data_IF_440795320641
#
_entry.id   IF_440795320641
#
_cell.length_a   1.000
_cell.length_b   1.000
_cell.length_c   1.000
_cell.angle_alpha   90.00
_cell.angle_beta   90.00
_cell.angle_gamma   90.00
#
_symmetry.space_group_name_H-M   'P 1'
#
loop_
_entity.id
_entity.type
_entity.pdbx_description
1 polymer ?
#
# COMPACT_ATOMS: atom_id res chain seq x y z
N UNK A 1 0.87 5.56 23.13
CA UNK A 1 1.61 7.39 22.65
C UNK A 1 0.20 8.22 23.68
N UNK A 2 1.19 9.39 24.05
CA UNK A 2 0.21 10.13 24.63
C UNK A 2 -1.06 10.76 23.81
N UNK A 3 -0.70 11.25 22.73
CA UNK A 3 -2.28 11.53 21.36
C UNK A 3 -3.26 10.31 21.55
N UNK A 4 -2.35 8.84 21.66
CA UNK A 4 -3.65 8.10 21.42
C UNK A 4 -4.56 7.86 22.36
N UNK A 5 -3.56 8.23 23.89
CA UNK A 5 -4.44 7.84 25.04
C UNK A 5 -4.97 9.61 25.59
N UNK A 6 -5.01 10.60 24.60
CA UNK A 6 -5.91 11.76 25.01
C UNK A 6 -7.04 11.38 24.08
N UNK A 7 -6.80 11.31 23.33
CA UNK A 7 -8.29 10.90 22.59
C UNK A 7 -9.04 9.61 23.59
N UNK A 8 -8.41 8.84 23.52
CA UNK A 8 -9.17 7.75 24.68
C UNK A 8 -9.69 8.56 25.74
N UNK A 9 -9.09 9.37 26.41
CA UNK A 9 -9.73 10.20 27.76
C UNK A 9 -10.69 10.86 26.94
N UNK A 10 -10.50 11.61 26.40
CA UNK A 10 -11.74 12.58 25.81
C UNK A 10 -12.86 12.22 25.25
N UNK A 11 -12.73 10.61 24.23
CA UNK A 11 -14.04 10.32 23.49
C UNK A 11 -13.87 10.54 22.40
N UNK A 12 -15.89 9.71 22.02
CA UNK A 12 -15.59 9.93 20.80
C UNK A 12 -15.57 11.24 20.64
N UNK A 13 -16.17 12.01 20.87
CA UNK A 13 -16.63 13.41 20.32
C UNK A 13 -15.54 14.41 19.81
N UNK A 14 -14.23 14.75 20.30
CA UNK A 14 -12.65 15.01 19.48
C UNK A 14 -13.01 14.14 18.11
N UNK A 15 -12.82 13.08 18.16
CA UNK A 15 -12.61 12.15 17.12
C UNK A 15 -13.44 12.38 16.18
N UNK A 16 -14.90 12.52 16.37
CA UNK A 16 -15.95 12.47 15.10
C UNK A 16 -15.84 14.55 14.85
N UNK A 17 -15.55 15.21 15.66
CA UNK A 17 -15.03 16.47 15.04
C UNK A 17 -14.03 16.64 14.30
N UNK A 18 -13.18 15.98 14.24
CA UNK A 18 -11.83 15.98 13.50
C UNK A 18 -12.42 14.88 12.24
N UNK A 19 -13.06 14.01 12.28
CA UNK A 19 -13.11 13.16 10.96
C UNK A 19 -14.29 13.77 10.20
N UNK A 20 -15.45 14.79 10.95
CA UNK A 20 -16.19 15.42 10.13
C UNK A 20 -15.85 16.42 9.34
N UNK A 21 -14.53 16.96 9.94
CA UNK A 21 -13.74 18.36 9.51
C UNK A 21 -13.05 17.78 8.07
N UNK A 22 -12.32 16.61 8.05
CA UNK A 22 -11.36 15.54 7.10
C UNK A 22 -12.36 15.36 6.11
N UNK A 23 -13.97 15.32 6.08
CA UNK A 23 -14.43 14.36 5.15
C UNK A 23 -14.42 14.56 4.08
N UNK A 24 -14.39 16.06 3.33
CA UNK A 24 -13.85 16.10 1.93
C UNK A 24 -12.09 15.70 1.76
N UNK A 25 -11.48 15.52 2.67
CA UNK A 25 -10.03 14.99 2.75
C UNK A 25 -9.49 13.58 2.53
N UNK A 26 -10.11 13.05 1.96
CA UNK A 26 -9.77 11.59 2.07
C UNK A 26 -8.54 11.11 2.70
N UNK A 27 -7.53 11.76 1.95
CA UNK A 27 -6.11 11.24 2.33
C UNK A 27 -6.29 11.62 4.30
N UNK A 28 -6.14 12.91 4.46
CA UNK A 28 -5.83 13.02 5.32
C UNK A 28 -6.68 12.54 6.21
N UNK A 29 -8.22 11.98 6.20
CA UNK A 29 -8.97 11.70 6.91
C UNK A 29 -8.11 10.17 7.21
N UNK A 30 -8.30 9.35 6.25
CA UNK A 30 -7.71 7.95 6.78
C UNK A 30 -6.44 7.60 7.08
N UNK A 31 -5.48 8.81 6.69
CA UNK A 31 -4.08 9.05 7.70
C UNK A 31 -4.39 9.38 9.11
N UNK A 32 -5.15 10.27 9.45
CA UNK A 32 -5.82 10.31 11.14
C UNK A 32 -6.38 9.24 11.44
N UNK A 33 -7.33 8.40 10.97
CA UNK A 33 -7.95 7.42 11.19
C UNK A 33 -6.99 5.93 11.50
N UNK A 34 -5.68 5.73 10.93
CA UNK A 34 -4.78 5.05 10.60
C UNK A 34 -3.66 5.45 11.60
N UNK A 35 -3.25 6.65 12.35
CA UNK A 35 -1.83 6.94 12.86
C UNK A 35 -2.52 7.24 14.22
N UNK A 36 -3.76 8.28 14.29
CA UNK A 36 -4.53 8.21 15.84
C UNK A 36 -5.30 7.69 16.20
N UNK A 37 -6.25 7.00 15.52
CA UNK A 37 -7.10 5.99 16.34
C UNK A 37 -6.33 4.53 15.96
N UNK A 38 -5.23 4.57 15.43
CA UNK A 38 -4.37 3.35 15.09
C UNK A 38 -6.04 2.34 14.64
N UNK A 39 -6.58 2.40 13.53
CA UNK A 39 -7.72 1.82 12.96
C UNK A 39 -7.38 1.80 11.51
N UNK A 40 -6.84 0.95 11.56
CA UNK A 40 -6.51 0.39 9.73
C UNK A 40 -7.42 0.30 8.61
N UNK A 41 -8.23 -0.45 9.61
CA UNK A 41 -8.89 -1.11 8.65
C UNK A 41 -10.41 0.22 8.28
N UNK A 42 -10.66 1.08 8.80
CA UNK A 42 -11.49 1.82 8.97
C UNK A 42 -10.64 3.16 7.66
N UNK A 43 -9.22 3.21 8.27
CA UNK A 43 -8.45 4.24 7.18
C UNK A 43 -8.69 3.54 5.81
N UNK A 44 -8.58 2.10 5.51
CA UNK A 44 -8.54 1.33 4.11
C UNK A 44 -10.59 1.66 3.87
N UNK A 45 -11.34 1.23 4.52
CA UNK A 45 -12.58 1.65 4.01
C UNK A 45 -12.89 3.31 3.60
N UNK A 46 -12.54 4.20 4.23
CA UNK A 46 -12.07 5.66 3.84
C UNK A 46 -11.66 5.90 2.59
N UNK A 47 -10.45 5.38 2.34
CA UNK A 47 -9.51 5.15 0.72
C UNK A 47 -10.57 4.42 0.20
N UNK A 48 -11.20 3.56 0.37
CA UNK A 48 -11.48 2.28 -0.49
C UNK A 48 -12.68 3.06 -1.28
N UNK A 49 -14.17 3.83 -0.06
CA UNK A 49 -15.02 5.00 -0.20
C UNK A 49 -14.23 6.18 -1.73
N UNK A 50 -13.17 6.86 -1.09
CA UNK A 50 -13.26 7.66 -2.54
C UNK A 50 -12.12 7.04 -3.60
N UNK A 51 -11.73 5.73 -3.37
CA UNK A 51 -11.34 5.34 -4.89
C UNK A 51 -9.68 5.47 -4.98
N UNK A 52 -8.93 6.14 -3.44
CA UNK A 52 -7.57 5.85 -3.60
C UNK A 52 -7.04 5.03 -2.54
N UNK A 53 -7.42 3.63 -3.11
CA UNK A 53 -6.59 2.91 -2.47
C UNK A 53 -4.85 2.72 -2.59
N UNK A 54 -5.13 3.11 -3.85
CA UNK A 54 -3.56 3.16 -4.52
C UNK A 54 -2.10 3.76 -3.68
N UNK A 55 -3.17 5.43 -3.26
CA UNK A 55 -1.64 5.74 -2.40
C UNK A 55 -2.21 5.49 -1.30
N UNK A 56 -2.67 4.81 -0.30
CA UNK A 56 -2.51 4.50 0.70
C UNK A 56 -2.31 2.75 0.80
N UNK A 57 -2.07 1.89 -0.31
CA UNK A 57 -1.61 1.05 0.09
C UNK A 57 -0.47 0.53 1.02
N UNK A 58 0.40 1.55 0.62
CA UNK A 58 2.21 1.46 0.90
C UNK A 58 2.41 1.19 2.52
N UNK A 59 1.12 2.19 3.13
CA UNK A 59 1.55 2.62 4.40
C UNK A 59 0.51 1.65 5.41
N UNK A 60 -0.32 0.81 4.70
CA UNK A 60 -1.20 0.11 5.33
C UNK A 60 -0.84 -1.86 5.17
N UNK A 61 0.59 -1.74 4.13
CA UNK A 61 0.78 -3.32 3.55
C UNK A 61 1.57 -3.88 4.84
N UNK A 62 1.86 -3.31 6.07
CA UNK A 62 2.57 -4.37 7.38
C UNK A 62 1.16 -4.73 8.06
N UNK A 63 -0.16 -3.61 8.10
CA UNK A 63 -1.09 -4.25 8.64
C UNK A 63 -2.74 -4.76 8.02
N UNK A 64 -2.38 -4.46 6.92
CA UNK A 64 -3.70 -5.20 5.91
C UNK A 64 -3.11 -5.80 4.59
N UNK A 65 -1.86 -7.03 5.04
CA UNK A 65 -1.60 -7.32 3.59
C UNK A 65 -2.16 -7.48 2.79
N UNK A 66 -3.50 -8.98 2.92
CA UNK A 66 -4.58 -9.12 2.19
C UNK A 66 -5.11 -8.74 1.35
N UNK A 67 -5.26 -6.98 1.89
CA UNK A 67 -5.90 -6.11 1.20
C UNK A 67 -4.89 -4.98 0.04
N UNK A 68 -4.03 -4.85 0.47
CA UNK A 68 -3.22 -3.71 0.19
C UNK A 68 -2.05 -4.88 -1.13
N UNK A 69 -1.70 -6.09 -1.06
CA UNK A 69 -1.08 -6.78 -1.62
C UNK A 69 -1.36 -6.76 -3.51
N UNK A 70 -2.61 -6.87 -3.69
CA UNK A 70 -3.32 -6.87 -4.80
C UNK A 70 -2.98 -5.66 -5.28
N UNK A 71 -3.19 -4.69 -4.58
CA UNK A 71 -3.16 -3.27 -5.26
C UNK A 71 -1.99 -2.92 -5.73
N UNK A 72 -1.11 -3.11 -5.12
CA UNK A 72 0.43 -2.95 -5.38
C UNK A 72 0.94 -3.94 -6.21
N UNK A 73 0.58 -5.41 -6.31
CA UNK A 73 1.12 -5.73 -7.37
C UNK A 73 0.59 -5.06 -8.72
N UNK A 74 -0.76 -4.45 -8.87
CA UNK A 74 -0.99 -3.97 -10.02
C UNK A 74 -0.38 -2.60 -10.08
N UNK A 75 0.11 -1.70 -9.03
CA UNK A 75 0.99 -0.58 -9.36
C UNK A 75 2.07 -1.18 -9.78
N UNK A 76 2.65 -1.81 -9.69
CA UNK A 76 4.20 -2.55 -9.91
C UNK A 76 3.79 -2.82 -11.67
N UNK A 77 3.12 -3.71 -12.16
CA UNK A 77 2.94 -3.79 -13.16
C UNK A 77 2.69 -2.94 -14.08
N UNK A 78 1.86 -1.80 -13.84
CA UNK A 78 2.00 -0.59 -14.08
C UNK A 78 2.96 0.27 -14.33
N UNK A 79 4.12 0.32 -13.57
CA UNK A 79 4.98 1.24 -13.48
C UNK A 79 6.31 0.19 -14.39
N UNK A 80 5.83 -1.01 -14.45
CA UNK A 80 7.07 -1.59 -16.03
C UNK A 80 5.98 -1.08 -16.62
N UNK A 81 5.31 -1.25 -17.43
CA UNK A 81 4.78 -1.32 -18.42
C UNK A 81 5.11 0.93 -18.68
N UNK A 82 5.03 1.82 -17.72
CA UNK A 82 5.48 2.75 -18.13
C UNK A 82 6.89 3.11 -18.68
N UNK A 83 7.96 2.48 -17.90
CA UNK A 83 9.05 2.53 -18.21
C UNK A 83 9.97 3.63 -17.57
N UNK A 84 9.31 4.20 -16.87
CA UNK A 84 9.69 5.49 -16.31
C UNK A 84 9.60 5.13 -14.72
N UNK A 85 8.84 4.24 -14.12
CA UNK A 85 8.73 3.69 -12.81
C UNK A 85 9.63 2.37 -12.48
N UNK A 86 10.22 1.96 -13.43
CA UNK A 86 11.17 1.08 -12.98
C UNK A 86 12.00 0.79 -11.88
N UNK A 87 12.77 1.85 -11.34
CA UNK A 87 13.19 2.23 -10.08
C UNK A 87 12.45 1.67 -9.14
N UNK A 88 11.21 2.49 -8.97
CA UNK A 88 9.63 2.61 -7.93
C UNK A 88 9.34 1.27 -7.91
N UNK A 89 9.29 0.72 -9.31
CA UNK A 89 8.52 -0.63 -9.23
C UNK A 89 9.76 -1.92 -8.52
N UNK A 90 10.64 -1.94 -8.32
CA UNK A 90 11.77 -2.70 -8.05
C UNK A 90 11.87 -2.72 -6.30
N UNK A 91 11.64 -1.06 -5.72
CA UNK A 91 11.65 -0.93 -4.35
C UNK A 91 10.13 -1.65 -4.03
N UNK A 92 8.70 -1.28 -4.36
CA UNK A 92 7.98 -1.58 -4.24
C UNK A 92 7.81 -3.33 -4.23
N UNK A 93 8.78 -4.02 -5.65
CA UNK A 93 8.54 -5.59 -5.13
C UNK A 93 9.37 -6.15 -3.88
N UNK A 94 10.15 -5.33 -3.66
CA UNK A 94 10.82 -5.62 -2.02
C UNK A 94 10.24 -5.33 -1.18
N UNK A 95 9.29 -4.55 -1.27
CA UNK A 95 8.19 -4.17 -0.07
C UNK A 95 7.11 -5.41 0.11
N UNK A 96 6.95 -5.88 -1.03
CA UNK A 96 5.97 -6.59 -1.04
C UNK A 96 6.20 -8.09 -0.72
N UNK A 97 7.35 -8.46 -0.99
CA UNK A 97 8.30 -9.82 -0.74
C UNK A 97 8.55 -9.71 0.75
N UNK A 98 8.44 -9.16 1.43
CA UNK A 98 8.73 -9.04 3.08
C UNK A 98 7.52 -9.51 3.84
N UNK A 99 6.42 -9.26 3.32
CA UNK A 99 4.96 -9.64 3.89
C UNK A 99 4.68 -10.57 3.00
N UNK A 100 4.76 -10.79 1.61
CA UNK A 100 3.88 -12.25 0.75
C UNK A 100 3.89 -13.19 1.62
N UNK A 101 3.14 -14.34 1.22
CA UNK A 101 3.56 -15.53 1.12
C UNK A 101 4.71 -15.73 0.35
N UNK A 102 5.70 -16.24 0.19
CA UNK A 102 6.84 -16.93 -0.80
C UNK A 102 6.28 -17.48 -2.12
N UNK A 103 5.43 -18.39 -1.81
CA UNK A 103 4.67 -18.69 -3.49
C UNK A 103 4.09 -17.95 -4.08
N UNK A 104 3.05 -17.48 -3.45
CA UNK A 104 2.06 -15.98 -4.31
C UNK A 104 2.90 -15.17 -5.07
N UNK A 105 4.19 -14.61 -3.98
CA UNK A 105 5.28 -13.93 -5.02
C UNK A 105 6.25 -14.31 -5.52
N UNK A 106 6.66 -15.63 -6.08
CA UNK A 106 7.34 -16.57 -7.05
C UNK A 106 6.11 -16.45 -8.38
N UNK A 107 4.66 -16.61 -8.12
CA UNK A 107 3.96 -16.59 -9.10
C UNK A 107 3.52 -15.48 -9.45
N UNK A 108 3.55 -14.34 -8.64
CA UNK A 108 3.75 -12.55 -9.32
C UNK A 108 5.08 -12.49 -9.99
N UNK A 109 6.19 -12.71 -9.55
CA UNK A 109 7.49 -13.05 -10.63
C UNK A 109 7.26 -13.15 -11.65
N UNK A 110 7.05 -14.80 -11.70
CA UNK A 110 6.69 -15.35 -13.23
C UNK A 110 6.21 -14.76 -14.16
N UNK A 111 5.22 -13.88 -13.88
CA UNK A 111 3.65 -13.71 -14.51
C UNK A 111 4.67 -12.58 -15.02
N UNK A 112 5.38 -11.47 -14.53
CA UNK A 112 5.98 -10.48 -14.56
C UNK A 112 6.97 -10.66 -16.06
N UNK A 113 7.99 -12.15 -15.40
CA UNK A 113 8.85 -12.39 -15.96
C UNK A 113 8.10 -13.14 -17.65
N UNK A 114 7.08 -13.65 -17.32
CA UNK A 114 6.80 -13.67 -18.98
C UNK A 114 6.51 -12.62 -19.56
N UNK A 115 5.70 -11.83 -19.18
CA UNK A 115 5.07 -10.76 -19.63
C UNK A 115 5.98 -9.92 -20.51
N UNK A 116 7.15 -9.37 -19.33
CA UNK A 116 7.67 -8.51 -20.32
C UNK A 116 9.53 -9.33 -20.67
N UNK A 117 9.22 -10.65 -21.07
CA UNK A 117 10.16 -11.64 -21.36
C UNK A 117 11.15 -11.03 -22.83
N UNK A 118 10.60 -9.94 -23.14
CA UNK A 118 10.93 -9.00 -24.70
C UNK A 118 11.72 -7.52 -23.94
N UNK A 119 11.75 -7.33 -22.83
CA UNK A 119 12.50 -6.03 -22.64
C UNK A 119 13.53 -6.61 -21.65
N UNK A 120 15.19 -6.54 -21.82
CA UNK A 120 15.85 -6.73 -21.57
C UNK A 120 16.45 -5.93 -20.12
N UNK A 121 15.77 -4.64 -19.46
CA UNK A 121 15.94 -4.20 -18.74
C UNK A 121 14.74 -4.32 -17.56
N UNK A 122 13.87 -5.13 -18.11
CA UNK A 122 12.43 -5.19 -17.01
C UNK A 122 13.38 -6.80 -16.26
N UNK A 123 13.96 -7.36 -17.60
CA UNK A 123 14.07 -8.81 -17.65
C UNK A 123 15.32 -9.03 -16.03
N UNK A 124 16.20 -7.78 -16.31
CA UNK A 124 17.64 -7.95 -15.61
C UNK A 124 17.42 -7.50 -14.01
N UNK A 125 16.15 -6.45 -14.34
CA UNK A 125 15.35 -5.36 -12.80
C UNK A 125 14.94 -6.86 -12.21
N UNK A 126 14.20 -7.57 -12.35
CA UNK A 126 13.24 -8.81 -11.96
C UNK A 126 14.19 -9.92 -11.22
N UNK A 127 15.30 -9.96 -12.96
CA UNK A 127 16.47 -11.19 -12.02
C UNK A 127 17.10 -10.68 -10.58
N UNK A 128 17.32 -9.73 -10.07
CA UNK A 128 17.63 -8.68 -9.45
C UNK A 128 16.47 -9.20 -7.89
N UNK A 129 15.80 -8.82 -8.00
CA UNK A 129 14.70 -8.98 -6.78
C UNK A 129 14.92 -10.78 -6.73
N UNK A 130 15.60 -11.20 -7.33
CA UNK A 130 15.32 -12.87 -6.63
C UNK A 130 17.32 -13.21 -5.96
N UNK A 131 17.41 -11.73 -5.96
CA UNK A 131 18.85 -11.93 -4.97
C UNK A 131 18.37 -10.80 -3.58
N UNK A 132 17.02 -10.97 -3.37
CA UNK A 132 17.13 -10.17 -2.18
C UNK A 132 16.77 -10.45 -1.34
#
# INVERSE_FOLDING_TARGET
STARGLFAAVGDTASVLIQTRLRDKPWDLAMFQYVCLNDPERAWATASDAAIEWSLAEQLLPDLPDETIPILMRKVEEQLENKYGCDQAYELLGKIQKVAEPTSFEEFLGRLKRKFANCPEIRSLLAGVDEL
#
